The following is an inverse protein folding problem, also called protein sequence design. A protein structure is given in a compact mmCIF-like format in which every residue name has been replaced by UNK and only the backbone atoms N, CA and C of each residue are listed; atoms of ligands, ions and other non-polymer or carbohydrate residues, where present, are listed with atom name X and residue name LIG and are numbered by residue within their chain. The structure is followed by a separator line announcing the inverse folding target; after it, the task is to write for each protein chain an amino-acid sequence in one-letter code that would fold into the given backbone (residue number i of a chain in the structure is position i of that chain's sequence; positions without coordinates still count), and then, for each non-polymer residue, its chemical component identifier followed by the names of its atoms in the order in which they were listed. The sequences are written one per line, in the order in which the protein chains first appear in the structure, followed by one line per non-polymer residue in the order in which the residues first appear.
data_IF_156707485796
#
_entry.id   IF_156707485796
#
_cell.length_a   1.000
_cell.length_b   1.000
_cell.length_c   1.000
_cell.angle_alpha   90.00
_cell.angle_beta   90.00
_cell.angle_gamma   90.00
#
_symmetry.space_group_name_H-M   'P 1'
#
loop_
_entity.id
_entity.type
_entity.pdbx_description
1 polymer ?
#
# COMPACT_ATOMS: atom_id res chain seq x y z
N UNK A 1 -18.90 -9.56 -15.16
CA UNK A 1 -18.37 -8.14 -15.10
C UNK A 1 -16.93 -7.80 -14.60
N UNK A 2 -16.24 -7.35 -15.66
CA UNK A 2 -14.90 -7.06 -15.25
C UNK A 2 -14.82 -5.68 -14.61
N UNK A 3 -14.21 -5.68 -13.34
CA UNK A 3 -14.35 -4.49 -12.79
C UNK A 3 -12.52 -3.80 -13.15
N UNK A 4 -12.72 -2.61 -13.85
CA UNK A 4 -11.84 -1.93 -14.39
C UNK A 4 -10.51 -1.60 -13.18
N UNK A 5 -9.49 -2.18 -12.75
CA UNK A 5 -8.99 -1.66 -11.82
C UNK A 5 -7.91 -0.62 -12.43
N UNK A 6 -8.39 0.68 -11.46
CA UNK A 6 -7.45 1.55 -11.66
C UNK A 6 -5.98 1.66 -11.54
N UNK A 7 -5.12 2.13 -12.85
CA UNK A 7 -3.74 2.13 -12.80
C UNK A 7 -2.87 1.81 -11.32
N UNK A 8 -2.05 0.82 -11.37
CA UNK A 8 -1.49 1.17 -9.84
C UNK A 8 -0.20 2.18 -9.87
N UNK A 9 -0.10 3.09 -9.31
CA UNK A 9 0.63 4.22 -9.23
C UNK A 9 1.96 3.73 -8.55
N UNK A 10 3.19 4.01 -9.31
CA UNK A 10 4.40 3.60 -7.98
C UNK A 10 5.07 4.91 -7.91
N UNK A 11 5.21 4.89 -6.17
CA UNK A 11 6.16 6.42 -6.27
C UNK A 11 7.96 5.86 -6.21
N UNK A 12 8.42 6.38 -7.44
CA UNK A 12 9.36 5.72 -7.81
C UNK A 12 10.75 6.53 -6.87
N UNK A 13 10.64 7.74 -6.11
CA UNK A 13 11.61 7.62 -4.81
C UNK A 13 11.25 8.50 -3.59
N UNK A 14 10.65 8.08 -2.72
CA UNK A 14 9.37 8.34 -1.17
C UNK A 14 11.17 8.95 -0.48
N UNK A 15 12.03 9.01 -0.79
CA UNK A 15 13.02 8.87 0.52
C UNK A 15 14.23 9.91 0.02
N UNK A 16 14.13 11.17 -0.79
CA UNK A 16 14.62 12.32 -1.26
C UNK A 16 15.11 13.43 0.04
N UNK A 17 14.45 13.52 0.88
CA UNK A 17 14.94 14.28 2.08
C UNK A 17 14.41 13.66 3.53
N UNK A 18 14.62 12.25 3.72
CA UNK A 18 14.05 11.93 4.92
C UNK A 18 15.84 11.29 5.31
N UNK A 19 16.03 12.13 6.58
CA UNK A 19 17.12 11.58 7.38
C UNK A 19 17.45 10.88 8.41
N UNK A 20 16.15 9.65 8.55
CA UNK A 20 15.85 8.51 8.99
C UNK A 20 15.40 7.68 8.27
N UNK A 21 16.02 6.41 7.37
CA UNK A 21 15.92 5.47 6.51
C UNK A 21 14.94 5.01 6.31
N UNK A 22 14.81 4.03 7.78
CA UNK A 22 14.03 2.95 7.93
C UNK A 22 12.36 3.24 8.57
N UNK A 23 12.41 3.70 9.72
CA UNK A 23 11.36 4.14 9.87
C UNK A 23 10.28 5.02 9.10
N UNK A 24 11.17 5.81 8.63
CA UNK A 24 10.13 6.87 7.46
C UNK A 24 9.76 5.99 6.14
N UNK A 25 10.60 4.85 5.97
CA UNK A 25 10.12 3.89 4.53
C UNK A 25 8.87 2.93 4.93
N UNK A 26 9.07 2.45 6.70
CA UNK A 26 7.82 1.86 7.01
C UNK A 26 6.62 2.99 6.82
N UNK A 27 6.75 3.68 7.50
CA UNK A 27 5.73 4.75 7.56
C UNK A 27 5.00 5.08 6.03
N UNK A 28 5.98 5.69 4.99
CA UNK A 28 5.47 5.41 3.71
C UNK A 28 4.77 4.77 3.04
N UNK A 29 5.74 3.23 3.30
CA UNK A 29 5.03 2.03 2.56
C UNK A 29 3.83 1.79 3.37
N UNK A 30 3.54 1.51 4.94
CA UNK A 30 2.38 1.41 5.40
C UNK A 30 0.84 2.54 4.95
N UNK A 31 1.43 3.79 4.54
CA UNK A 31 0.28 4.56 4.56
C UNK A 31 0.03 4.65 2.82
N UNK A 32 1.46 4.20 2.28
CA UNK A 32 1.02 3.19 0.12
C UNK A 32 0.00 2.38 0.49
N UNK A 33 0.61 1.30 0.89
CA UNK A 33 -0.61 0.04 1.25
C UNK A 33 -1.60 0.01 1.67
N UNK A 34 -1.72 0.98 2.78
CA UNK A 34 -3.75 1.38 3.10
C UNK A 34 -4.13 2.09 2.23
N UNK A 35 -3.74 2.97 1.69
CA UNK A 35 -4.18 3.57 0.43
C UNK A 35 -4.86 2.59 -0.74
N UNK A 36 -3.83 1.81 -0.78
CA UNK A 36 -4.18 0.77 -2.04
C UNK A 36 -5.02 -0.55 -1.84
N UNK A 37 -5.09 -1.20 -0.23
CA UNK A 37 -6.26 -1.69 0.05
C UNK A 37 -7.53 -0.83 -0.05
N UNK A 38 -7.89 0.14 0.20
CA UNK A 38 -9.11 1.40 0.55
C UNK A 38 -9.43 1.57 -1.30
N UNK A 39 -8.46 1.31 -2.16
CA UNK A 39 -9.18 1.38 -3.52
C UNK A 39 -9.28 0.42 -3.98
N UNK A 40 -9.35 -1.02 -3.44
CA UNK A 40 -9.34 -2.16 -4.00
C UNK A 40 -8.35 -2.59 -5.02
N UNK A 41 -7.13 -1.97 -5.19
CA UNK A 41 -6.52 -2.04 -5.95
C UNK A 41 -5.18 -3.16 -5.52
N UNK A 42 -5.70 -4.00 -4.44
CA UNK A 42 -5.20 -5.37 -3.62
C UNK A 42 -6.50 -6.37 -3.86
N UNK A 43 -6.01 -7.63 -4.59
CA UNK A 43 -7.31 -8.40 -4.71
C UNK A 43 -7.15 -8.98 -2.80
N UNK A 44 -8.39 -8.89 -2.18
CA UNK A 44 -8.47 -9.09 -0.61
C UNK A 44 -8.77 -10.39 -0.68
N UNK A 45 -9.26 -11.14 -1.62
CA UNK A 45 -9.55 -12.35 -1.48
C UNK A 45 -10.62 -12.99 -0.58
N UNK A 46 -11.97 -11.96 -0.47
CA UNK A 46 -12.26 -11.99 0.68
C UNK A 46 -11.97 -11.79 2.26
N UNK A 47 -11.00 -11.17 2.46
CA UNK A 47 -10.49 -10.71 3.68
C UNK A 47 -10.95 -9.47 3.87
N UNK A 48 -10.43 -8.84 5.16
CA UNK A 48 -11.03 -7.82 5.34
C UNK A 48 -10.08 -6.75 5.12
N UNK A 49 -10.18 -5.68 5.02
CA UNK A 49 -8.92 -4.54 4.72
C UNK A 49 -7.58 -4.51 5.77
N UNK A 50 -8.33 -4.82 6.72
CA UNK A 50 -6.95 -5.10 8.25
C UNK A 50 -6.22 -6.29 7.99
N UNK A 51 -7.03 -7.48 7.56
CA UNK A 51 -6.49 -8.43 7.13
C UNK A 51 -5.77 -8.43 5.98
N UNK A 52 -5.81 -8.06 5.03
CA UNK A 52 -5.08 -7.86 4.21
C UNK A 52 -4.01 -6.85 4.57
N UNK A 53 -3.84 -5.75 5.28
CA UNK A 53 -2.77 -4.65 5.87
C UNK A 53 -1.46 -5.73 6.50
N UNK A 54 -2.58 -6.29 7.10
CA UNK A 54 -1.70 -7.54 8.29
C UNK A 54 -0.79 -7.94 7.44
N UNK A 55 -1.56 -8.83 6.41
CA UNK A 55 -0.83 -10.10 5.39
C UNK A 55 0.79 -9.57 5.02
N UNK A 56 0.30 -8.22 4.27
CA UNK A 56 1.29 -7.42 3.97
C UNK A 56 2.40 -6.50 4.99
N UNK A 57 2.08 -6.84 5.79
CA UNK A 57 2.96 -6.02 6.75
C UNK A 57 3.79 -6.75 7.79
N UNK A 58 3.36 -8.35 7.90
CA UNK A 58 4.03 -9.51 8.14
C UNK A 58 5.54 -9.67 8.08
#
# INVERSE_FOLDING_TARGET
MSRAVPLIKRITNPMMGFKAFHSASETIAGTETSHRIRKGQITANGATAFQTFAELAA
#
